data_IF_559308908398
#
_entry.id   IF_559308908398
#
_cell.length_a   1.000
_cell.length_b   1.000
_cell.length_c   1.000
_cell.angle_alpha   90.00
_cell.angle_beta   90.00
_cell.angle_gamma   90.00
#
_symmetry.space_group_name_H-M   'P 1'
#
loop_
_entity.id
_entity.type
_entity.pdbx_description
1 polymer ?
#
# COMPACT_ATOMS: atom_id res chain seq x y z
N UNK A 1 -6.07 4.05 22.72
CA UNK A 1 -6.73 3.78 21.48
C UNK A 1 -6.19 5.32 21.56
N UNK A 2 -5.57 5.54 20.61
CA UNK A 2 -5.25 7.08 19.98
C UNK A 2 -6.42 7.28 19.00
N UNK A 3 -7.21 8.18 19.08
CA UNK A 3 -8.04 8.25 18.01
C UNK A 3 -7.77 8.89 16.26
N UNK A 4 -7.56 7.13 15.47
CA UNK A 4 -7.48 7.81 14.28
C UNK A 4 -7.74 9.35 13.92
N UNK A 5 -6.34 9.96 12.91
CA UNK A 5 -6.68 11.03 12.35
C UNK A 5 -7.87 10.89 11.01
N UNK A 6 -8.76 12.15 11.08
CA UNK A 6 -9.85 12.07 10.49
C UNK A 6 -9.98 12.26 8.83
N UNK A 7 -10.37 11.95 8.25
CA UNK A 7 -10.21 11.75 6.92
C UNK A 7 -10.51 13.16 6.18
N UNK A 8 -10.00 13.73 5.02
CA UNK A 8 -10.31 14.86 4.12
C UNK A 8 -11.63 15.20 4.05
N UNK A 9 -12.77 14.01 3.99
CA UNK A 9 -13.82 14.44 3.65
C UNK A 9 -14.72 13.82 4.89
N UNK A 10 -16.25 13.98 4.59
CA UNK A 10 -17.10 13.65 5.72
C UNK A 10 -17.59 12.21 5.10
N UNK A 11 -17.44 11.08 6.25
CA UNK A 11 -18.19 9.95 5.84
C UNK A 11 -19.03 9.96 5.66
N UNK A 12 -19.92 8.84 4.37
CA UNK A 12 -21.33 9.09 4.32
C UNK A 12 -21.29 7.28 4.63
N UNK A 13 -22.86 6.86 4.11
CA UNK A 13 -23.49 5.63 4.97
C UNK A 13 -22.93 4.40 3.62
N UNK A 14 -22.88 4.98 2.45
CA UNK A 14 -22.08 4.82 1.38
C UNK A 14 -20.33 4.28 1.63
N UNK A 15 -19.30 5.27 2.06
CA UNK A 15 -18.35 5.11 2.43
C UNK A 15 -18.23 3.59 3.58
N UNK A 16 -19.14 3.99 4.93
CA UNK A 16 -18.82 2.85 5.55
C UNK A 16 -19.31 1.69 4.97
N UNK A 17 -19.84 1.27 4.17
CA UNK A 17 -20.69 0.15 3.44
C UNK A 17 -19.53 -0.31 2.59
N UNK A 18 -18.89 0.21 2.17
CA UNK A 18 -17.95 -0.15 1.00
C UNK A 18 -16.84 -0.74 1.68
N UNK A 19 -16.74 -0.46 2.98
CA UNK A 19 -15.29 -0.59 3.65
C UNK A 19 -15.93 -1.80 4.96
N UNK A 20 -16.76 -1.97 5.09
CA UNK A 20 -17.69 -3.44 5.73
C UNK A 20 -17.49 -4.61 4.20
N UNK A 21 -18.01 -3.99 2.94
CA UNK A 21 -17.46 -4.78 1.97
C UNK A 21 -16.41 -5.31 1.70
N UNK A 22 -15.43 -4.31 2.04
CA UNK A 22 -13.34 -4.62 1.77
C UNK A 22 -13.53 -5.81 3.01
N UNK A 23 -13.77 -5.73 3.98
CA UNK A 23 -13.89 -6.18 5.29
C UNK A 23 -14.25 -7.90 5.38
N UNK A 24 -15.27 -7.75 4.77
CA UNK A 24 -16.14 -9.42 4.50
C UNK A 24 -15.07 -10.04 2.97
N UNK A 25 -14.83 -9.34 2.30
CA UNK A 25 -13.85 -9.96 1.26
C UNK A 25 -12.66 -10.51 1.70
N UNK A 26 -11.82 -9.92 2.52
CA UNK A 26 -10.70 -10.01 3.23
C UNK A 26 -10.78 -10.80 4.28
N UNK A 27 -12.30 -11.61 5.26
CA UNK A 27 -12.34 -12.39 5.87
C UNK A 27 -12.17 -13.77 5.05
N UNK A 28 -12.40 -13.77 3.79
CA UNK A 28 -12.55 -15.08 3.00
C UNK A 28 -11.28 -15.34 2.84
N UNK A 29 -10.06 -14.76 3.13
CA UNK A 29 -8.71 -15.11 2.49
C UNK A 29 -8.36 -16.53 3.66
N UNK A 30 -8.52 -17.63 2.63
CA UNK A 30 -7.43 -18.78 3.43
C UNK A 30 -6.80 -18.82 4.43
N UNK A 31 -5.58 -17.99 3.81
CA UNK A 31 -4.29 -17.63 5.01
C UNK A 31 -4.58 -16.89 6.04
N UNK A 32 -6.08 -16.15 6.08
CA UNK A 32 -6.21 -15.09 7.14
C UNK A 32 -5.25 -14.07 7.35
N UNK A 33 -4.59 -13.37 6.25
CA UNK A 33 -3.69 -12.59 6.46
C UNK A 33 -4.04 -10.50 6.00
N UNK A 34 -5.18 -11.19 4.90
CA UNK A 34 -5.50 -10.27 4.34
C UNK A 34 -6.05 -9.39 5.52
N UNK A 35 -6.99 -9.78 6.45
CA UNK A 35 -7.51 -8.31 7.30
C UNK A 35 -6.37 -7.86 8.08
N UNK A 36 -5.22 -8.34 9.06
CA UNK A 36 -4.57 -7.60 9.57
C UNK A 36 -3.73 -6.73 8.28
N UNK A 37 -3.21 -7.09 7.31
CA UNK A 37 -2.57 -6.15 5.86
C UNK A 37 -2.99 -4.89 5.82
N UNK A 38 -4.61 -4.92 5.41
CA UNK A 38 -5.58 -3.49 5.08
C UNK A 38 -5.19 -2.86 6.37
N UNK A 39 -5.56 -3.23 7.31
CA UNK A 39 -5.73 -2.20 9.19
C UNK A 39 -4.54 -1.46 9.03
N UNK A 40 -3.45 -2.50 8.67
CA UNK A 40 -1.87 -1.74 9.07
C UNK A 40 -1.72 -0.99 7.79
N UNK A 41 -2.58 -1.42 6.98
CA UNK A 41 -2.15 -0.22 5.40
C UNK A 41 -2.99 1.07 5.79
N UNK A 42 -4.43 0.89 6.16
CA UNK A 42 -5.22 2.48 6.61
C UNK A 42 -4.81 3.15 7.72
N UNK A 43 -4.18 1.88 8.90
CA UNK A 43 -3.81 2.62 10.08
C UNK A 43 -2.55 4.45 9.27
N UNK A 44 -1.25 3.45 8.37
CA UNK A 44 0.23 3.65 7.74
C UNK A 44 -0.47 5.12 7.27
N UNK A 45 -1.13 4.83 6.26
CA UNK A 45 -1.77 6.15 5.30
C UNK A 45 -2.88 7.47 5.88
N UNK A 46 -3.04 7.01 7.09
CA UNK A 46 -3.68 7.92 8.19
C UNK A 46 -2.56 8.77 8.98
N UNK A 47 -1.53 7.75 9.23
CA UNK A 47 -0.62 8.41 10.20
C UNK A 47 0.14 9.12 9.16
N UNK A 48 0.66 8.84 7.91
CA UNK A 48 1.28 9.62 7.22
C UNK A 48 1.22 11.05 6.65
N UNK A 49 -0.52 11.19 6.83
CA UNK A 49 -1.40 12.07 6.12
C UNK A 49 -1.29 13.13 7.57
N UNK A 50 -1.71 12.49 8.92
CA UNK A 50 -1.42 13.32 9.55
C UNK A 50 -0.60 14.22 10.30
N UNK A 51 1.06 13.33 9.73
CA UNK A 51 2.03 13.82 10.48
C UNK A 51 3.10 14.78 8.55
N UNK A 52 2.43 14.58 7.79
CA UNK A 52 2.73 14.88 6.76
C UNK A 52 3.58 16.55 6.50
N UNK A 53 4.48 17.02 6.13
CA UNK A 53 4.46 18.58 5.53
C UNK A 53 3.34 19.17 4.81
N UNK A 54 3.39 18.41 3.77
CA UNK A 54 2.46 18.90 2.83
C UNK A 54 1.36 19.30 2.81
N UNK A 55 1.00 20.30 2.41
CA UNK A 55 -0.10 20.87 3.21
C UNK A 55 -1.81 20.26 2.77
N UNK A 56 -1.46 19.56 1.48
CA UNK A 56 -2.84 19.29 1.07
C UNK A 56 -2.93 17.56 1.83
N UNK A 57 -1.58 16.81 1.67
CA UNK A 57 -1.81 15.83 2.57
C UNK A 57 -2.19 15.61 3.80
N UNK A 58 -1.69 16.64 4.66
CA UNK A 58 -1.79 17.10 6.14
C UNK A 58 -3.29 17.40 6.75
N UNK A 59 -4.46 17.50 5.97
CA UNK A 59 -5.95 17.34 5.21
C UNK A 59 -6.87 16.09 6.09
N UNK A 60 -5.74 14.69 6.12
CA UNK A 60 -5.94 13.71 6.19
C UNK A 60 -6.45 13.08 4.93
N UNK A 61 -6.07 11.75 4.65
CA UNK A 61 -6.63 11.07 3.40
C UNK A 61 -7.78 10.99 2.62
N UNK A 62 -8.03 11.55 1.19
CA UNK A 62 -9.31 11.32 0.27
C UNK A 62 -9.48 9.87 0.43
N UNK A 63 -11.41 10.28 0.15
CA UNK A 63 -11.72 8.87 -0.03
C UNK A 63 -11.66 8.15 -0.68
N UNK A 64 -10.87 8.55 -2.17
CA UNK A 64 -10.23 7.56 -3.06
C UNK A 64 -8.91 7.16 -2.28
N UNK A 65 -8.21 7.45 -1.56
CA UNK A 65 -6.71 6.88 -1.05
C UNK A 65 -7.31 6.10 0.52
N UNK A 66 -8.38 6.46 0.96
CA UNK A 66 -9.08 5.46 1.67
C UNK A 66 -9.28 3.93 1.34
N UNK A 67 -10.54 4.76 0.43
CA UNK A 67 -10.95 3.43 -0.98
C UNK A 67 -9.44 2.11 -1.41
N UNK A 68 -8.42 2.79 -1.69
CA UNK A 68 -7.35 1.93 -2.42
C UNK A 68 -6.88 1.41 -2.02
N UNK A 69 -6.59 2.24 -0.03
CA UNK A 69 -6.00 1.34 1.12
C UNK A 69 -6.49 0.35 1.47
N UNK A 70 -8.27 0.51 1.62
CA UNK A 70 -8.60 -1.05 1.99
C UNK A 70 -9.09 -2.03 0.99
N UNK A 71 -8.71 -1.76 -0.43
CA UNK A 71 -8.82 -2.68 -1.58
C UNK A 71 -7.63 -3.18 -2.28
N UNK A 72 -6.45 -2.51 -1.55
CA UNK A 72 -5.14 -3.05 -2.13
C UNK A 72 -4.80 -4.63 -1.83
N UNK A 73 -4.57 -4.91 -2.58
CA UNK A 73 -4.69 -6.94 -2.32
C UNK A 73 -5.85 -7.46 -2.36
N UNK A 74 -6.55 -7.15 -2.08
CA UNK A 74 -8.09 -7.89 -1.83
C UNK A 74 -8.30 -8.83 -2.93
N UNK A 75 -8.82 -9.92 -2.74
CA UNK A 75 -9.02 -11.18 -2.91
C UNK A 75 -7.44 -11.25 -3.53
N UNK A 76 -6.38 -11.25 -3.27
CA UNK A 76 -5.19 -11.49 -4.12
C UNK A 76 -4.89 -13.32 -4.29
N UNK A 77 -5.62 -13.73 -3.24
CA UNK A 77 -4.84 -15.27 -3.57
C UNK A 77 -6.21 -16.00 -4.45
N UNK A 78 -7.00 -15.31 -5.60
CA UNK A 78 -7.23 -15.53 -6.33
C UNK A 78 -6.50 -16.09 -7.52
N UNK A 79 -5.00 -14.68 -7.83
CA UNK A 79 -4.09 -14.70 -8.30
C UNK A 79 -3.19 -14.98 -8.30
N UNK A 80 -2.57 -16.54 -7.69
CA UNK A 80 -1.68 -16.39 -7.08
C UNK A 80 -0.44 -16.78 -8.22
N UNK A 81 0.72 -16.66 -7.83
CA UNK A 81 2.36 -16.26 -8.11
C UNK A 81 2.43 -17.80 -9.36
N UNK A 82 1.82 -18.55 -8.56
CA UNK A 82 2.64 -19.86 -9.30
C UNK A 82 1.55 -20.18 -10.74
N UNK A 83 1.10 -19.13 -11.21
CA UNK A 83 -0.12 -19.46 -12.47
C UNK A 83 1.23 -18.81 -13.69
N UNK A 84 1.85 -17.80 -13.09
CA UNK A 84 2.77 -17.35 -13.96
C UNK A 84 4.17 -17.93 -14.34
N UNK A 85 4.94 -17.69 -15.22
CA UNK A 85 6.61 -17.77 -15.70
C UNK A 85 7.19 -17.59 -14.86
N UNK A 86 8.07 -18.36 -14.51
CA UNK A 86 8.97 -17.89 -13.66
C UNK A 86 9.84 -16.66 -14.24
N UNK A 87 10.55 -15.71 -12.87
CA UNK A 87 11.70 -15.04 -13.82
C UNK A 87 10.89 -13.31 -13.22
N UNK A 88 11.40 -12.76 -13.97
CA UNK A 88 11.05 -11.31 -14.43
C UNK A 88 10.27 -10.45 -15.08
N UNK A 89 10.07 -11.15 -16.07
CA UNK A 89 9.01 -11.10 -17.16
C UNK A 89 7.39 -11.87 -16.38
N UNK A 90 7.54 -13.04 -16.32
CA UNK A 90 6.77 -13.63 -15.48
C UNK A 90 6.05 -12.76 -14.05
N UNK A 91 7.07 -12.60 -13.47
CA UNK A 91 6.54 -11.29 -11.97
C UNK A 91 6.18 -10.03 -12.36
N UNK A 92 6.21 -9.62 -13.50
CA UNK A 92 5.67 -8.19 -13.90
C UNK A 92 4.22 -8.49 -14.42
N UNK A 93 3.96 -9.62 -15.09
CA UNK A 93 2.62 -9.64 -15.62
C UNK A 93 1.96 -9.82 -14.75
N UNK A 94 2.55 -10.71 -14.07
CA UNK A 94 1.34 -10.97 -12.70
C UNK A 94 1.33 -9.46 -11.60
N UNK A 95 2.31 -9.06 -11.60
CA UNK A 95 1.87 -7.96 -10.82
C UNK A 95 0.98 -6.90 -11.23
N UNK A 96 1.26 -6.43 -12.68
CA UNK A 96 0.31 -6.11 -13.25
C UNK A 96 -1.24 -6.12 -13.34
N UNK A 97 -1.63 -7.35 -14.09
CA UNK A 97 -2.89 -8.17 -14.08
C UNK A 97 -3.31 -8.27 -12.74
N UNK A 98 -2.71 -8.52 -11.14
CA UNK A 98 -3.10 -8.21 -10.16
C UNK A 98 -3.34 -6.81 -9.80
N UNK A 99 -3.23 -6.06 -10.13
CA UNK A 99 -3.50 -4.37 -9.96
C UNK A 99 -4.57 -4.09 -10.82
N UNK A 100 -4.96 -4.60 -11.45
CA UNK A 100 -6.01 -4.57 -12.58
C UNK A 100 -7.37 -5.24 -11.65
N UNK A 101 -7.10 -6.23 -11.39
CA UNK A 101 -8.16 -7.43 -10.61
C UNK A 101 -8.28 -6.90 -9.11
N UNK A 102 -7.48 -6.07 -8.64
CA UNK A 102 -7.72 -5.56 -7.29
C UNK A 102 -8.53 -4.12 -7.55
N UNK A 103 -8.35 -3.62 -8.63
CA UNK A 103 -9.02 -2.54 -9.26
C UNK A 103 -10.45 -2.70 -9.53
N UNK A 104 -10.50 -3.91 -10.44
CA UNK A 104 -11.89 -3.63 -11.06
C UNK A 104 -12.96 -4.51 -9.50
N UNK A 105 -12.21 -5.53 -8.61
CA UNK A 105 -13.28 -5.83 -7.47
C UNK A 105 -13.37 -4.67 -6.68
N UNK A 106 -12.42 -3.93 -6.13
CA UNK A 106 -12.66 -1.93 -5.90
C UNK A 106 -13.93 -1.84 -6.13
N UNK A 107 -14.13 -1.69 -7.77
CA UNK A 107 -15.15 -1.12 -8.21
C UNK A 107 -16.93 -1.85 -8.38
N UNK A 108 -16.65 -2.67 -8.41
CA UNK A 108 -17.44 -3.66 -8.31
C UNK A 108 -18.38 -3.75 -7.17
N UNK A 109 -17.27 -3.94 -5.71
CA UNK A 109 -18.03 -3.48 -4.61
C UNK A 109 -18.30 -1.98 -3.95
N UNK A 110 -17.57 -1.49 -4.77
CA UNK A 110 -18.16 0.09 -4.53
C UNK A 110 -19.55 0.79 -5.29
N UNK A 111 -19.62 0.19 -6.79
CA UNK A 111 -21.11 -0.22 -7.30
C UNK A 111 -21.94 -0.64 -6.15
N UNK A 112 -21.54 -1.99 -5.83
CA UNK A 112 -22.74 -2.78 -4.55
C UNK A 112 -23.05 -1.89 -3.06
N UNK A 113 -22.23 -1.05 -3.10
CA UNK A 113 -22.14 0.53 -1.53
C UNK A 113 -22.82 1.12 -2.10
N UNK A 114 -23.12 1.55 -3.37
CA UNK A 114 -23.81 2.97 -4.09
C UNK A 114 -23.55 3.74 -4.39
N UNK A 115 -21.99 3.52 -4.98
CA UNK A 115 -21.57 4.32 -5.75
C UNK A 115 -22.21 4.54 -7.24
N UNK A 116 -22.23 5.36 -7.64
CA UNK A 116 -22.97 5.34 -9.15
C UNK A 116 -21.35 5.88 -10.15
N UNK A 117 -21.44 4.82 -10.84
CA UNK A 117 -20.47 4.57 -12.06
C UNK A 117 -20.35 6.65 -12.77
N UNK A 118 -21.71 6.88 -13.54
CA UNK A 118 -21.85 8.46 -13.90
C UNK A 118 -21.60 9.81 -12.61
N UNK A 119 -22.02 9.22 -11.75
CA UNK A 119 -22.38 10.37 -10.73
C UNK A 119 -20.61 10.22 -9.87
N UNK A 120 -20.20 9.64 -9.38
CA UNK A 120 -19.00 9.31 -8.74
C UNK A 120 -17.65 8.90 -10.09
N UNK A 121 -17.64 9.63 -10.90
CA UNK A 121 -16.68 8.81 -12.44
C UNK A 121 -15.35 9.51 -11.76
N UNK A 122 -14.22 10.36 -11.40
CA UNK A 122 -13.87 11.14 -10.86
C UNK A 122 -13.15 10.10 -9.77
N UNK A 123 -14.53 9.52 -8.89
CA UNK A 123 -13.83 8.85 -7.94
C UNK A 123 -13.13 7.53 -7.90
N UNK A 124 -13.82 7.06 -9.09
CA UNK A 124 -13.79 5.81 -9.55
C UNK A 124 -12.18 5.87 -10.18
N UNK A 125 -12.34 7.00 -11.07
CA UNK A 125 -11.20 6.77 -11.82
C UNK A 125 -10.00 7.05 -10.95
N UNK A 126 -9.94 7.68 -10.02
CA UNK A 126 -8.45 7.79 -8.95
C UNK A 126 -8.55 6.79 -7.94
N UNK A 127 -9.66 5.85 -7.66
CA UNK A 127 -9.41 4.68 -7.20
C UNK A 127 -8.25 3.96 -7.97
N UNK A 128 -8.82 3.89 -9.29
CA UNK A 128 -8.03 2.96 -10.34
C UNK A 128 -6.91 3.58 -10.17
N UNK A 129 -6.60 4.93 -10.30
CA UNK A 129 -5.42 4.84 -10.83
C UNK A 129 -4.27 5.14 -9.64
N UNK A 130 -4.77 4.78 -8.22
CA UNK A 130 -3.85 4.67 -7.73
C UNK A 130 -3.41 3.34 -7.26
N UNK A 131 -4.85 2.23 -7.54
CA UNK A 131 -4.38 0.75 -7.23
C UNK A 131 -3.30 0.21 -8.66
N UNK A 132 -3.91 0.91 -9.79
CA UNK A 132 -2.70 1.03 -11.41
C UNK A 132 -1.40 1.40 -10.57
N UNK A 133 -1.19 2.10 -10.00
CA UNK A 133 0.01 2.95 -9.88
C UNK A 133 0.13 3.95 -11.32
N UNK A 134 -0.92 4.54 -11.38
CA UNK A 134 -0.37 5.18 -12.74
C UNK A 134 0.46 6.42 -12.77
N UNK A 135 0.35 7.38 -11.18
CA UNK A 135 0.70 8.46 -11.38
C UNK A 135 2.10 8.30 -10.27
N UNK A 136 2.50 7.36 -10.31
CA UNK A 136 3.94 7.07 -9.52
C UNK A 136 5.27 7.35 -10.04
N UNK A 137 5.80 8.02 -9.34
CA UNK A 137 7.23 8.79 -9.83
C UNK A 137 8.70 7.58 -10.01
N UNK A 138 9.14 7.49 -10.81
CA UNK A 138 10.50 6.28 -10.66
C UNK A 138 11.49 7.40 -10.00
N UNK A 139 12.28 6.21 -9.23
CA UNK A 139 13.37 7.38 -8.34
C UNK A 139 14.15 7.41 -9.56
N UNK A 140 15.20 8.68 -9.18
CA UNK A 140 15.43 9.31 -7.94
C UNK A 140 13.88 10.29 -8.40
N UNK A 141 13.00 10.45 -6.75
CA UNK A 141 12.10 10.99 -6.76
C UNK A 141 11.68 12.34 -7.17
N UNK A 142 11.14 13.41 -7.38
CA UNK A 142 11.57 14.61 -7.79
C UNK A 142 10.56 15.58 -6.93
N UNK A 143 11.28 16.65 -6.90
CA UNK A 143 10.92 17.51 -5.82
C UNK A 143 11.01 18.88 -6.51
N UNK A 144 9.14 19.41 -6.24
CA UNK A 144 7.85 18.60 -5.79
C UNK A 144 7.69 17.40 -6.64
N UNK A 145 6.67 16.70 -5.93
CA UNK A 145 6.28 15.57 -6.39
C UNK A 145 4.94 16.18 -6.87
N UNK A 146 4.67 15.45 -8.47
CA UNK A 146 3.29 15.59 -9.29
C UNK A 146 1.96 15.36 -8.04
N UNK A 147 2.10 13.85 -7.95
CA UNK A 147 1.31 13.66 -7.00
C UNK A 147 1.90 12.66 -5.88
N UNK A 148 1.53 14.03 -4.55
CA UNK A 148 1.91 13.11 -2.93
C UNK A 148 0.89 12.70 -2.93
N UNK A 149 -0.32 12.15 -2.97
CA UNK A 149 -0.85 11.17 -2.05
C UNK A 149 -0.91 9.47 -3.10
N UNK A 150 -0.42 9.57 -4.14
CA UNK A 150 0.40 8.51 -4.57
C UNK A 150 1.00 7.89 -3.95
N UNK A 151 2.47 8.89 -3.67
CA UNK A 151 3.35 8.50 -3.09
C UNK A 151 3.51 8.20 -1.48
N UNK A 152 2.34 8.66 -1.05
CA UNK A 152 1.97 8.56 0.45
C UNK A 152 1.17 7.02 0.11
N UNK A 153 0.44 6.39 -0.75
CA UNK A 153 -0.22 5.81 -0.81
C UNK A 153 1.41 4.31 -0.86
N UNK A 154 1.99 4.66 -1.32
CA UNK A 154 3.83 3.75 -2.03
C UNK A 154 4.13 3.62 -0.50
N UNK A 155 4.56 4.68 0.08
CA UNK A 155 5.28 4.91 1.26
C UNK A 155 4.25 3.66 2.22
N UNK A 156 3.15 3.74 2.23
CA UNK A 156 2.10 3.00 3.49
C UNK A 156 2.65 1.37 2.91
N UNK A 157 2.15 1.33 1.22
CA UNK A 157 2.39 -0.19 1.42
C UNK A 157 4.06 -0.79 1.29
N UNK A 158 5.14 0.22 1.23
CA UNK A 158 6.00 -0.31 1.94
C UNK A 158 6.39 -0.32 3.25
N UNK A 159 5.34 0.15 3.98
CA UNK A 159 5.23 0.18 5.76
C UNK A 159 5.15 -0.83 5.83
N UNK A 160 4.07 -1.50 5.24
CA UNK A 160 3.34 -2.58 5.78
C UNK A 160 3.77 -3.47 5.52
N UNK A 161 4.97 -4.22 4.04
CA UNK A 161 6.24 -4.75 3.65
C UNK A 161 6.94 -4.83 4.74
N UNK A 162 7.49 -3.96 5.57
CA UNK A 162 8.21 -3.91 6.28
C UNK A 162 7.66 -4.29 7.67
N UNK A 163 6.65 -4.07 7.94
CA UNK A 163 6.05 -4.22 9.64
C UNK A 163 5.63 -5.66 9.27
N UNK A 164 4.84 -6.08 8.75
CA UNK A 164 4.29 -8.01 8.84
C UNK A 164 5.11 -8.71 7.95
N UNK A 165 5.50 -8.21 6.97
CA UNK A 165 6.16 -9.36 5.68
C UNK A 165 7.23 -9.42 5.51
N UNK A 166 8.51 -8.46 6.09
CA UNK A 166 9.63 -8.86 6.05
C UNK A 166 10.75 -9.75 5.89
N UNK A 167 10.35 -9.75 7.62
CA UNK A 167 11.06 -10.95 8.36
C UNK A 167 11.15 -12.38 7.84
N UNK A 168 9.31 -12.62 7.81
CA UNK A 168 9.05 -14.13 6.92
C UNK A 168 9.65 -13.73 5.67
N UNK A 169 9.77 -12.85 4.81
CA UNK A 169 10.34 -12.73 3.24
C UNK A 169 11.64 -13.03 3.36
N UNK A 170 12.81 -12.72 4.35
CA UNK A 170 13.92 -12.36 4.48
C UNK A 170 14.24 -14.50 4.42
N UNK A 171 13.42 -14.53 5.15
CA UNK A 171 13.57 -16.15 5.73
C UNK A 171 13.99 -16.96 3.96
N UNK A 172 13.30 -17.03 3.48
CA UNK A 172 12.59 -17.64 2.07
C UNK A 172 13.83 -16.81 0.45
N UNK A 173 14.80 -15.90 1.40
CA UNK A 173 15.39 -15.34 0.59
C UNK A 173 17.17 -16.18 1.31
N UNK A 174 17.69 -16.70 1.08
CA UNK A 174 19.16 -17.36 1.56
C UNK A 174 19.87 -16.06 0.97
N UNK A 175 20.13 -15.56 0.17
CA UNK A 175 20.84 -14.37 -0.50
C UNK A 175 21.03 -13.26 0.19
N UNK A 176 21.53 -12.70 1.17
CA UNK A 176 22.14 -11.47 1.93
C UNK A 176 22.44 -10.07 0.91
N UNK A 177 23.04 -10.71 -0.44
CA UNK A 177 23.33 -9.37 -1.63
C UNK A 177 21.67 -9.10 -2.11
N UNK A 178 20.71 -10.30 -2.37
CA UNK A 178 19.78 -10.01 -3.06
C UNK A 178 18.94 -9.22 -1.90
N UNK A 179 18.58 -9.47 -0.49
CA UNK A 179 18.06 -8.48 0.11
C UNK A 179 18.90 -7.36 0.23
N UNK A 180 19.73 -7.10 0.54
CA UNK A 180 20.27 -5.87 0.71
C UNK A 180 19.57 -5.05 -0.88
N UNK A 181 19.59 -5.79 -2.00
CA UNK A 181 19.32 -5.18 -2.82
C UNK A 181 17.24 -4.66 -2.93
N UNK A 182 16.97 -5.74 -2.30
CA UNK A 182 15.28 -5.49 -2.18
C UNK A 182 15.43 -4.61 -0.76
N UNK A 183 15.66 -4.46 0.21
CA UNK A 183 15.48 -3.19 0.63
C UNK A 183 16.32 -2.05 -0.12
N UNK A 184 17.11 -1.95 -0.82
CA UNK A 184 17.62 -0.51 -1.56
C UNK A 184 16.05 -0.26 -2.17
N UNK A 185 16.13 -1.20 -3.08
CA UNK A 185 14.47 -1.19 -3.97
C UNK A 185 13.14 -0.83 -3.69
N UNK A 186 13.16 -1.15 -2.07
CA UNK A 186 12.02 -0.66 -1.86
C UNK A 186 12.38 0.91 -0.92
N UNK A 187 13.68 1.36 -0.39
CA UNK A 187 13.93 2.01 -0.21
C UNK A 187 14.00 3.71 -0.57
N UNK A 188 14.36 3.63 -1.95
CA UNK A 188 14.39 4.57 -3.06
C UNK A 188 13.18 4.62 -3.53
N UNK A 189 12.39 4.13 -3.53
CA UNK A 189 10.66 4.45 -3.90
C UNK A 189 9.89 5.37 -2.91
N UNK A 190 10.32 4.81 -1.64
CA UNK A 190 9.95 5.62 -0.51
C UNK A 190 10.25 7.43 -0.28
N UNK A 191 9.47 8.29 -0.05
CA UNK A 191 9.46 9.56 0.10
C UNK A 191 10.21 9.88 1.32
N UNK A 192 11.00 11.10 2.35
CA UNK A 192 11.41 11.15 3.19
C UNK A 192 10.46 10.92 4.31
N UNK A 193 9.59 11.41 4.07
CA UNK A 193 8.29 10.84 5.24
C UNK A 193 8.38 9.70 5.91
N UNK A 194 7.84 8.69 4.71
CA UNK A 194 8.11 7.27 4.81
C UNK A 194 9.32 6.66 5.38
N UNK A 195 10.21 7.03 4.85
CA UNK A 195 11.50 6.54 5.30
C UNK A 195 12.08 7.06 6.80
N UNK A 196 11.71 8.29 7.17
CA UNK A 196 11.42 8.62 9.12
C UNK A 196 10.68 7.77 9.61
N UNK A 197 9.63 6.91 8.95
CA UNK A 197 8.54 6.32 9.80
C UNK A 197 9.50 5.09 10.23
N UNK A 198 10.14 4.70 8.79
CA UNK A 198 11.13 2.99 9.10
C UNK A 198 11.92 3.45 9.98
N UNK A 199 12.81 4.29 10.02
CA UNK A 199 13.86 4.97 10.98
C UNK A 199 13.27 5.10 12.43
N UNK A 200 12.51 5.52 12.38
CA UNK A 200 11.62 5.40 14.06
C UNK A 200 10.99 4.21 14.43
N UNK A 201 10.27 3.80 13.82
CA UNK A 201 9.31 2.90 14.43
C UNK A 201 9.17 1.31 14.23
N UNK A 202 10.55 0.62 13.22
CA UNK A 202 10.40 -0.30 12.59
C UNK A 202 12.16 -0.91 12.86
N UNK A 203 13.05 -0.30 12.24
CA UNK A 203 14.28 -0.58 12.31
C UNK A 203 14.83 -1.49 13.77
N UNK A 204 14.42 -0.88 14.66
CA UNK A 204 14.89 -1.34 16.35
C UNK A 204 14.40 -2.48 16.81
N UNK A 205 12.97 -2.61 15.68
CA UNK A 205 12.37 -3.69 16.03
C UNK A 205 12.51 -5.26 15.27
N UNK A 206 13.44 -5.12 14.63
CA UNK A 206 14.62 -6.13 13.34
C UNK A 206 15.54 -7.23 14.33
N UNK A 207 15.02 -8.39 14.06
CA UNK A 207 16.42 -9.05 14.03
C UNK A 207 18.17 -8.39 13.81
N UNK A 208 18.71 -9.11 14.51
CA UNK A 208 20.62 -7.65 13.88
C UNK A 208 21.36 -8.21 12.90
N UNK A 209 20.71 -9.63 12.36
CA UNK A 209 21.55 -9.88 11.22
C UNK A 209 20.38 -8.72 9.97
N UNK A 210 19.22 -8.68 10.17
CA UNK A 210 18.37 -7.85 9.18
C UNK A 210 18.16 -6.26 9.36
N UNK A 211 18.95 -5.55 10.53
CA UNK A 211 19.33 -4.54 10.56
C UNK A 211 20.89 -4.34 10.16
N UNK A 212 21.67 -5.73 9.78
CA UNK A 212 22.90 -5.33 8.96
C UNK A 212 22.47 -4.79 7.29
N UNK A 213 21.43 -6.19 7.34
CA UNK A 213 20.83 -5.85 5.51
C UNK A 213 20.40 -4.40 5.40
N UNK A 214 20.00 -3.88 6.22
CA UNK A 214 19.08 -2.76 6.24
C UNK A 214 20.52 -2.01 6.22
N UNK A 215 21.40 -1.73 7.28
CA UNK A 215 22.44 -0.67 6.97
C UNK A 215 23.17 -0.75 5.89
N UNK A 216 23.64 -1.95 5.49
CA UNK A 216 24.18 -2.08 3.99
C UNK A 216 23.19 -1.34 2.78
N UNK A 217 22.23 -1.66 3.21
CA UNK A 217 21.24 -1.01 1.92
C UNK A 217 21.06 0.46 2.15
N UNK A 218 21.63 1.45 3.24
CA UNK A 218 21.85 2.65 2.62
C UNK A 218 22.94 2.97 3.21
N UNK A 219 24.15 2.18 3.55
CA UNK A 219 24.72 3.26 3.26
C UNK A 219 26.00 2.85 1.78
N UNK A 220 25.23 2.81 0.75
CA UNK A 220 25.28 2.84 -0.50
C UNK A 220 24.66 3.57 -1.83
#
# INVERSE_FOLDING_TARGET
>A
MTSLPTPSFTPTARFERVLALFAAAHALDPEGQSSLYHSKLDAYVRQLSSSSANPVLNQGPSEALVIAANSQHIRRWEKPRSEYPMGLTGYKTWRHKLNIHHSDVAHELMAEAGYSQAGDAELFARVRDLLLKKTLARPPLPDPLKDPEMHLFEDSICLVFLALQFVDFSEKIADADKMVNIVRKTWIKMTAEGQAVVARDLVGGLPEDLKEVVGRALAA
#
